data_IF_058678961048
#
_entry.id   IF_058678961048
#
_cell.length_a   1.000
_cell.length_b   1.000
_cell.length_c   1.000
_cell.angle_alpha   90.00
_cell.angle_beta   90.00
_cell.angle_gamma   90.00
#
_symmetry.space_group_name_H-M   'P 1'
#
loop_
_entity.id
_entity.type
_entity.pdbx_description
1 polymer ?
#
# COMPACT_ATOMS: atom_id res chain seq x y z
N UNK A 1 -30.16 8.37 8.34
CA UNK A 1 -30.62 9.74 8.99
C UNK A 1 -31.38 10.13 7.65
N UNK A 2 -32.07 10.75 7.24
CA UNK A 2 -32.67 11.05 6.28
C UNK A 2 -32.16 12.50 6.22
N UNK A 3 -31.87 12.90 5.14
CA UNK A 3 -31.07 14.41 4.92
C UNK A 3 -32.45 15.33 4.16
N UNK A 4 -32.88 16.10 4.47
CA UNK A 4 -33.92 16.98 3.96
C UNK A 4 -33.27 17.71 3.02
N UNK A 5 -31.81 18.32 3.19
CA UNK A 5 -31.37 19.50 2.48
C UNK A 5 -30.24 19.18 2.13
N UNK A 6 -29.74 19.77 0.36
CA UNK A 6 -28.55 19.57 0.12
C UNK A 6 -26.92 20.26 1.07
N UNK A 7 -27.40 21.03 1.88
CA UNK A 7 -26.18 21.64 2.71
C UNK A 7 -26.24 20.79 4.04
N UNK A 8 -27.01 20.19 4.31
CA UNK A 8 -27.01 19.20 5.85
C UNK A 8 -26.71 17.72 5.11
N UNK A 9 -26.63 17.37 3.89
CA UNK A 9 -26.21 16.71 3.11
C UNK A 9 -24.37 16.46 3.09
N UNK A 10 -24.22 17.94 2.49
CA UNK A 10 -22.69 18.17 2.20
C UNK A 10 -22.03 18.32 3.40
N UNK A 11 -22.80 18.92 4.67
CA UNK A 11 -21.97 19.07 5.65
C UNK A 11 -21.87 17.42 6.35
N UNK A 12 -23.17 16.71 6.59
CA UNK A 12 -22.41 14.94 6.90
C UNK A 12 -21.11 14.74 6.27
N UNK A 13 -21.03 14.84 4.92
CA UNK A 13 -20.33 14.11 4.08
C UNK A 13 -18.64 14.92 4.25
N UNK A 14 -18.51 15.97 5.10
CA UNK A 14 -17.92 16.81 5.42
C UNK A 14 -17.14 15.83 6.64
N UNK A 15 -18.12 16.13 7.99
CA UNK A 15 -17.77 15.42 9.04
C UNK A 15 -17.75 13.55 9.20
N UNK A 16 -17.81 12.99 8.11
CA UNK A 16 -17.52 11.53 7.40
C UNK A 16 -16.61 11.76 7.13
N UNK A 17 -15.68 12.78 6.02
CA UNK A 17 -14.33 12.64 5.58
C UNK A 17 -13.67 12.75 6.77
N UNK A 18 -13.67 13.67 7.52
CA UNK A 18 -13.34 14.13 8.68
C UNK A 18 -12.81 12.98 9.74
N UNK A 19 -13.96 12.13 10.06
CA UNK A 19 -13.78 10.85 10.76
C UNK A 19 -13.06 9.81 10.64
N UNK A 20 -13.43 9.57 8.86
CA UNK A 20 -12.00 8.59 7.90
C UNK A 20 -11.05 8.77 8.29
N UNK A 21 -10.62 10.36 7.93
CA UNK A 21 -9.11 10.74 8.10
C UNK A 21 -8.45 10.38 9.64
N UNK A 22 -9.49 10.91 10.99
CA UNK A 22 -8.90 10.68 12.23
C UNK A 22 -8.69 9.20 12.98
N UNK A 23 -10.08 8.59 12.42
CA UNK A 23 -9.99 7.01 12.10
C UNK A 23 -8.35 6.09 11.01
N UNK A 24 -8.28 6.79 10.41
CA UNK A 24 -6.82 6.43 9.52
C UNK A 24 -5.96 6.75 10.34
N UNK A 25 -5.63 7.93 10.77
CA UNK A 25 -4.61 8.40 11.55
C UNK A 25 -4.37 7.96 12.91
N UNK A 26 -5.59 7.24 13.93
CA UNK A 26 -5.67 6.03 14.71
C UNK A 26 -4.73 5.07 14.64
N UNK A 27 -5.34 4.13 13.18
CA UNK A 27 -4.67 3.57 12.87
C UNK A 27 -3.72 3.23 12.01
N UNK A 28 -3.04 4.25 11.35
CA UNK A 28 -1.73 4.42 11.27
C UNK A 28 -0.53 4.87 11.99
N UNK A 29 -1.02 5.41 13.33
CA UNK A 29 -0.13 5.63 14.62
C UNK A 29 0.14 4.42 15.42
N UNK A 30 -0.26 2.93 15.13
CA UNK A 30 0.62 2.00 15.66
C UNK A 30 0.15 1.81 17.10
N UNK A 31 -0.71 2.80 17.71
CA UNK A 31 -1.65 2.39 18.89
C UNK A 31 -2.31 1.53 19.46
N UNK A 32 -2.29 1.06 18.42
CA UNK A 32 -2.88 -0.70 18.32
C UNK A 32 -2.12 -2.17 18.46
N UNK A 33 -2.76 -2.94 19.46
CA UNK A 33 -1.94 -4.11 19.84
C UNK A 33 -2.37 -5.02 18.36
N UNK A 34 -1.82 -4.75 17.34
CA UNK A 34 -2.53 -5.65 16.18
C UNK A 34 -1.50 -5.31 14.79
N UNK A 35 -1.90 -6.04 14.06
CA UNK A 35 -0.97 -5.79 11.99
C UNK A 35 -2.16 -5.29 11.52
N UNK A 36 -1.91 -4.33 10.95
CA UNK A 36 -2.89 -3.80 9.79
C UNK A 36 -2.23 -3.89 8.27
N UNK A 37 -3.74 -4.52 7.28
CA UNK A 37 -3.50 -4.83 6.46
C UNK A 37 -4.02 -3.54 5.51
N UNK A 38 -3.24 -3.16 4.02
CA UNK A 38 -2.97 -2.16 3.64
C UNK A 38 -2.97 -2.38 2.24
N UNK A 39 -3.31 -1.48 1.34
CA UNK A 39 -2.71 -1.49 0.15
C UNK A 39 -1.53 -0.45 -0.29
N UNK A 40 -0.53 -0.58 -1.13
CA UNK A 40 0.64 -0.01 -0.92
C UNK A 40 0.10 1.39 -1.63
N UNK A 41 -1.12 1.77 -1.84
CA UNK A 41 -1.71 2.71 -2.46
C UNK A 41 -1.83 3.84 -1.18
N UNK A 42 -2.67 2.51 -0.14
CA UNK A 42 -3.12 3.24 1.10
C UNK A 42 -2.22 3.18 2.45
N UNK A 43 -1.41 3.03 2.05
CA UNK A 43 0.23 3.18 2.95
C UNK A 43 0.62 4.61 2.67
N UNK A 44 0.43 5.24 2.01
CA UNK A 44 0.75 6.71 1.70
C UNK A 44 0.19 7.56 2.53
N UNK A 45 1.59 8.13 3.35
CA UNK A 45 1.33 9.10 4.31
C UNK A 45 1.37 8.34 5.52
N UNK A 46 1.46 6.98 5.68
CA UNK A 46 1.51 6.49 6.78
C UNK A 46 3.02 6.04 7.37
N UNK A 47 3.34 5.11 8.59
CA UNK A 47 4.30 4.68 8.96
C UNK A 47 4.44 4.11 10.24
N UNK A 48 5.21 3.04 9.93
CA UNK A 48 5.02 1.89 10.83
C UNK A 48 6.25 1.12 11.14
N UNK A 49 6.83 0.58 12.79
CA UNK A 49 8.10 0.36 12.89
C UNK A 49 8.51 -0.57 12.36
N UNK A 50 7.29 -1.74 12.45
CA UNK A 50 7.82 -2.69 10.72
C UNK A 50 7.21 -2.80 9.78
N UNK A 51 7.45 -3.12 8.60
CA UNK A 51 6.41 -3.26 7.24
C UNK A 51 6.82 -4.48 6.51
N UNK A 52 5.99 -5.48 5.99
CA UNK A 52 6.03 -6.17 5.24
C UNK A 52 5.43 -6.14 3.56
N UNK A 53 6.24 -5.99 2.67
CA UNK A 53 5.83 -6.03 1.45
C UNK A 53 5.74 -7.31 0.76
N UNK A 54 4.37 -7.90 0.71
CA UNK A 54 3.91 -9.06 0.54
C UNK A 54 3.64 -9.41 -1.34
N UNK A 55 3.56 -10.77 -1.48
CA UNK A 55 3.18 -11.12 -2.96
C UNK A 55 4.39 -10.23 -3.71
N UNK A 56 5.82 -9.92 -3.39
CA UNK A 56 6.15 -8.98 -4.43
C UNK A 56 6.80 -9.72 -5.93
N UNK A 57 6.06 -10.43 -6.57
CA UNK A 57 6.23 -11.06 -7.84
C UNK A 57 5.60 -10.24 -9.22
N UNK A 58 6.66 -10.98 -10.08
CA UNK A 58 6.25 -9.84 -11.75
C UNK A 58 4.78 -10.43 -11.94
N UNK A 59 3.56 -9.71 -12.48
CA UNK A 59 2.57 -9.31 -12.71
C UNK A 59 1.57 -9.38 -11.14
N UNK A 60 2.06 -8.98 -10.39
CA UNK A 60 1.47 -8.43 -9.26
C UNK A 60 2.33 -7.07 -8.75
N UNK A 61 3.25 -7.44 -8.68
CA UNK A 61 4.03 -5.78 -8.34
C UNK A 61 5.98 -5.91 -9.38
N UNK A 62 5.67 -5.14 -10.32
CA UNK A 62 4.52 -4.50 -10.81
C UNK A 62 3.08 -5.74 -11.61
N UNK A 63 2.54 -4.78 -11.75
CA UNK A 63 1.02 -4.92 -12.17
C UNK A 63 0.93 -5.12 -13.42
N UNK A 64 0.76 -6.40 -13.84
CA UNK A 64 0.54 -7.04 -14.88
C UNK A 64 0.14 -6.43 -16.14
N UNK A 65 -0.49 -5.58 -15.88
CA UNK A 65 -1.53 -4.24 -16.91
C UNK A 65 -0.70 -3.21 -17.24
N UNK A 66 0.54 -2.80 -16.23
CA UNK A 66 1.64 -1.63 -16.52
C UNK A 66 2.37 -2.08 -17.73
N UNK A 67 1.48 -1.95 -18.98
CA UNK A 67 2.10 -2.01 -20.51
C UNK A 67 3.15 -1.49 -20.68
N UNK A 68 2.99 0.34 -20.24
CA UNK A 68 4.09 1.13 -20.96
C UNK A 68 5.05 1.47 -19.88
N UNK A 69 6.40 1.92 -20.14
CA UNK A 69 7.36 3.22 -19.23
C UNK A 69 6.75 3.77 -18.83
N UNK A 70 5.78 4.12 -18.28
CA UNK A 70 5.53 5.77 -17.62
C UNK A 70 4.77 4.74 -16.46
N UNK A 71 3.48 3.83 -16.97
CA UNK A 71 2.99 2.73 -16.02
C UNK A 71 3.84 2.09 -14.85
N UNK A 72 4.78 1.66 -15.58
CA UNK A 72 5.94 0.64 -15.44
C UNK A 72 6.67 1.68 -14.25
N UNK A 73 7.04 3.24 -14.27
CA UNK A 73 7.59 3.90 -13.50
C UNK A 73 6.80 4.32 -12.09
N UNK A 74 5.72 4.45 -12.31
CA UNK A 74 4.68 4.79 -11.21
C UNK A 74 4.43 3.52 -10.36
N UNK A 75 4.19 1.90 -10.90
CA UNK A 75 4.31 0.76 -9.57
C UNK A 75 5.63 1.09 -9.59
N UNK A 76 6.88 1.68 -10.11
CA UNK A 76 7.89 1.42 -9.08
C UNK A 76 8.15 2.33 -8.24
N UNK A 77 7.56 3.40 -8.49
CA UNK A 77 7.34 4.70 -7.00
C UNK A 77 6.16 4.51 -6.19
N UNK A 78 5.25 3.71 -6.45
CA UNK A 78 4.54 2.87 -5.58
C UNK A 78 4.96 1.99 -4.71
N UNK A 79 5.87 0.97 -5.22
CA UNK A 79 6.32 -0.20 -4.22
C UNK A 79 7.79 0.96 -3.26
N UNK A 80 8.29 1.60 -4.17
CA UNK A 80 9.08 3.00 -3.21
C UNK A 80 8.72 3.50 -1.50
N UNK A 81 7.33 3.93 -2.04
CA UNK A 81 6.63 4.69 -1.24
C UNK A 81 6.27 3.53 0.01
N UNK A 82 5.67 2.49 -0.51
CA UNK A 82 5.69 1.56 0.35
C UNK A 82 6.38 1.33 1.14
N UNK A 83 7.64 0.44 0.38
CA UNK A 83 9.18 0.22 1.43
C UNK A 83 9.62 1.48 2.25
N UNK A 84 9.59 2.94 1.80
CA UNK A 84 9.83 3.93 3.01
C UNK A 84 8.91 3.80 3.90
N UNK A 85 7.47 3.84 4.28
CA UNK A 85 7.05 3.51 5.14
C UNK A 85 7.40 2.48 6.49
N UNK A 86 8.72 1.76 6.35
CA UNK A 86 9.43 1.43 7.42
C UNK A 86 9.93 1.96 8.56
N UNK A 87 9.72 2.33 9.44
CA UNK A 87 10.59 2.93 10.48
C UNK A 87 12.15 2.16 10.85
N UNK A 88 12.19 0.85 10.91
CA UNK A 88 12.75 -0.09 11.63
C UNK A 88 13.39 -0.83 11.14
N UNK A 89 12.39 -1.96 10.59
CA UNK A 89 12.31 -3.03 9.66
C UNK A 89 11.43 -3.22 8.54
N UNK A 90 12.25 -3.36 6.99
CA UNK A 90 10.88 -3.80 6.49
C UNK A 90 11.26 -5.60 5.62
N UNK A 91 10.76 -6.14 4.96
CA UNK A 91 10.59 -7.49 4.73
C UNK A 91 9.70 -7.51 3.44
N UNK A 92 10.45 -7.83 2.28
CA UNK A 92 10.15 -7.91 1.47
C UNK A 92 9.66 -9.36 1.18
N UNK A 93 9.08 -9.64 0.45
CA UNK A 93 8.39 -11.51 0.39
C UNK A 93 7.87 -11.57 -0.89
N UNK A 94 8.15 -12.91 -1.43
CA UNK A 94 7.97 -13.34 -2.95
C UNK A 94 7.71 -14.93 -2.31
N UNK A 95 6.41 -15.44 -3.21
CA UNK A 95 6.25 -16.87 -3.97
C UNK A 95 6.79 -17.05 -4.58
N UNK A 96 7.71 -18.39 -4.63
CA UNK A 96 8.35 -19.23 -5.33
C UNK A 96 7.09 -19.59 -6.70
N UNK A 97 5.92 -20.37 -6.01
CA UNK A 97 4.91 -21.02 -6.54
C UNK A 97 3.52 -20.71 -5.82
N UNK A 98 2.59 -20.59 -7.09
CA UNK A 98 0.48 -20.17 -6.55
C UNK A 98 0.21 -21.01 -7.56
N UNK A 99 -0.66 -22.30 -6.43
CA UNK A 99 -1.42 -23.00 -7.26
C UNK A 99 -0.84 -24.12 -8.89
N UNK A 100 0.18 -24.61 -8.06
CA UNK A 100 1.24 -25.59 -8.90
C UNK A 100 2.06 -24.40 -9.96
N UNK A 101 1.92 -23.28 -10.02
CA UNK A 101 2.59 -22.52 -10.82
C UNK A 101 3.67 -21.92 -10.51
N UNK A 102 4.95 -21.52 -10.84
CA UNK A 102 6.13 -21.37 -10.81
C UNK A 102 5.79 -19.83 -10.72
N UNK A 103 6.66 -19.00 -10.16
CA UNK A 103 6.48 -17.49 -10.50
C UNK A 103 7.77 -16.77 -9.69
N UNK A 104 7.85 -15.55 -10.76
CA UNK A 104 9.12 -15.18 -10.80
C UNK A 104 9.26 -13.61 -9.66
N UNK A 105 10.39 -13.60 -9.10
CA UNK A 105 10.00 -12.41 -8.11
C UNK A 105 9.91 -11.03 -9.02
N UNK A 106 9.57 -9.68 -8.55
CA UNK A 106 9.55 -8.79 -8.91
C UNK A 106 10.65 -8.14 -9.23
N UNK A 107 10.80 -7.83 -10.49
CA UNK A 107 12.30 -7.28 -11.23
C UNK A 107 12.26 -5.77 -10.29
N UNK A 108 11.81 -5.50 -9.48
CA UNK A 108 12.17 -3.97 -8.59
C UNK A 108 12.41 -4.91 -7.43
N UNK A 109 12.52 -5.88 -6.78
CA UNK A 109 13.75 -6.82 -6.25
C UNK A 109 14.89 -7.10 -6.85
N UNK A 110 15.35 -7.12 -7.74
CA UNK A 110 16.53 -7.13 -8.84
C UNK A 110 17.10 -6.01 -8.85
N UNK A 111 16.13 -5.21 -8.99
CA UNK A 111 16.50 -3.69 -8.90
C UNK A 111 17.47 -3.08 -7.61
N UNK A 112 16.99 -3.30 -6.12
CA UNK A 112 17.70 -2.94 -5.36
C UNK A 112 18.90 -3.84 -5.21
N UNK A 113 18.56 -5.25 -5.32
CA UNK A 113 20.29 -6.05 -5.53
C UNK A 113 21.29 -5.31 -5.95
N UNK A 114 20.92 -4.98 -7.30
CA UNK A 114 22.33 -4.33 -7.85
C UNK A 114 22.83 -3.08 -7.39
N UNK A 115 21.70 -2.35 -6.58
CA UNK A 115 21.77 -1.27 -6.53
C UNK A 115 23.39 -0.90 -5.14
N UNK A 116 23.19 -2.16 -4.04
CA UNK A 116 24.19 -2.70 -3.27
C UNK A 116 25.62 -3.18 -3.65
#
# INVERSE_FOLDING_TARGET
KDFQTLPEWLAHVEEYKHTLQMQRQQRGNGTGDGVTCLTMHGAKGLEYEVVFVIESNEGVTPYKKAGTPEELEEERRLFYVAMTRAKKKLFITYVKEKNGKSKTPSRFIDELLVTV
#
